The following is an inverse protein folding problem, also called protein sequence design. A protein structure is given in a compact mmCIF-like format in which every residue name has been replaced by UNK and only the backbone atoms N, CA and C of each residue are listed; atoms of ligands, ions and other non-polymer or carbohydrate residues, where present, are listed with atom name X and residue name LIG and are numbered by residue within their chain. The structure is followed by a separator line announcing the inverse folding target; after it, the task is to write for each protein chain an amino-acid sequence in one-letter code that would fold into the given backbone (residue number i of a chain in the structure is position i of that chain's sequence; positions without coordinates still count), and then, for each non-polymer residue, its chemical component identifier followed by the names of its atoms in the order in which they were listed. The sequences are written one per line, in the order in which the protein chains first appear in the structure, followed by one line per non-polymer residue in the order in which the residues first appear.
data_IF_438402253014
#
_entry.id   IF_438402253014
#
_cell.length_a   1.000
_cell.length_b   1.000
_cell.length_c   1.000
_cell.angle_alpha   90.00
_cell.angle_beta   90.00
_cell.angle_gamma   90.00
#
_symmetry.space_group_name_H-M   'P 1'
#
loop_
_entity.id
_entity.type
_entity.pdbx_description
1 polymer ?
#
# COMPACT_ATOMS: atom_id res chain seq x y z
N UNK A 1 16.38 5.57 56.09
CA UNK A 1 16.87 6.14 54.14
C UNK A 1 16.31 4.83 53.74
N UNK A 2 15.09 5.37 53.32
CA UNK A 2 14.42 4.39 52.40
C UNK A 2 14.96 4.42 50.52
N UNK A 3 15.97 3.38 50.48
CA UNK A 3 16.33 3.37 49.59
C UNK A 3 14.99 3.14 48.18
N UNK A 4 14.64 4.68 47.32
CA UNK A 4 13.87 4.06 46.16
C UNK A 4 14.25 3.27 45.28
N UNK A 5 14.06 2.01 45.20
CA UNK A 5 14.14 1.29 43.79
C UNK A 5 13.82 1.66 42.58
N UNK A 6 14.79 2.19 41.60
CA UNK A 6 14.39 2.48 40.69
C UNK A 6 12.99 1.57 39.73
N UNK A 7 11.55 1.50 39.49
CA UNK A 7 11.02 0.80 38.63
C UNK A 7 12.01 0.35 37.91
N UNK A 8 11.35 -1.27 38.00
CA UNK A 8 12.17 -1.84 36.33
C UNK A 8 11.56 -1.50 35.54
N UNK A 9 12.29 -0.58 34.31
CA UNK A 9 12.04 -0.67 32.95
C UNK A 9 11.03 -1.48 32.75
N UNK A 10 9.71 -0.58 31.55
CA UNK A 10 8.98 -1.66 31.48
C UNK A 10 9.43 -2.66 30.20
N UNK A 11 8.82 -4.08 30.97
CA UNK A 11 8.84 -5.41 30.45
C UNK A 11 8.67 -5.53 28.95
N UNK A 12 8.79 -4.94 28.05
CA UNK A 12 8.28 -4.80 27.14
C UNK A 12 9.19 -4.82 25.76
N UNK A 13 8.47 -5.13 24.25
CA UNK A 13 9.18 -5.11 22.69
C UNK A 13 9.11 -3.66 22.63
N UNK A 14 9.94 -3.21 22.48
CA UNK A 14 10.12 -1.35 22.01
C UNK A 14 9.68 -1.67 20.79
N UNK A 15 9.26 -0.87 19.81
CA UNK A 15 9.23 -0.94 18.75
C UNK A 15 9.01 0.81 18.01
N UNK A 16 9.28 0.74 17.17
CA UNK A 16 9.23 2.54 16.32
C UNK A 16 8.07 2.76 15.02
N UNK A 17 7.46 3.77 15.41
CA UNK A 17 6.37 3.37 14.64
C UNK A 17 6.47 4.88 13.77
N UNK A 18 6.74 4.76 12.47
CA UNK A 18 7.14 6.24 11.41
C UNK A 18 6.06 6.38 10.34
N UNK A 19 4.96 6.68 10.63
CA UNK A 19 3.81 7.03 9.67
C UNK A 19 3.65 8.27 9.78
N UNK A 20 3.45 9.25 8.57
CA UNK A 20 2.64 10.53 8.63
C UNK A 20 1.18 10.64 8.98
N UNK A 21 0.73 11.60 9.79
CA UNK A 21 -0.32 11.92 9.79
C UNK A 21 -0.80 13.20 9.27
N UNK A 22 -0.19 14.05 8.63
CA UNK A 22 -0.47 15.70 8.13
C UNK A 22 0.03 15.21 6.89
N UNK A 23 0.05 16.49 6.10
CA UNK A 23 0.75 16.79 4.99
C UNK A 23 -0.01 15.78 3.60
N UNK A 24 0.31 15.74 2.60
CA UNK A 24 0.47 15.20 1.30
C UNK A 24 -0.31 13.74 1.25
N UNK A 25 0.41 13.32 2.04
CA UNK A 25 -0.09 11.51 1.85
C UNK A 25 -0.69 11.67 3.47
N UNK A 26 -1.12 12.63 4.10
CA UNK A 26 -1.62 12.37 5.44
C UNK A 26 -2.80 10.93 5.17
N UNK A 27 -3.58 10.93 4.15
CA UNK A 27 -4.63 9.83 4.26
C UNK A 27 -3.94 8.42 4.10
N UNK A 28 -3.50 8.03 3.44
CA UNK A 28 -2.82 6.83 2.99
C UNK A 28 -1.76 6.69 4.26
N UNK A 29 -0.57 7.52 4.62
CA UNK A 29 -0.09 7.29 6.08
C UNK A 29 -1.12 7.33 7.43
N UNK A 30 -1.57 7.98 7.34
CA UNK A 30 -2.55 7.96 8.23
C UNK A 30 -3.81 6.28 8.63
N UNK A 31 -3.75 6.08 7.61
CA UNK A 31 -4.62 4.80 7.40
C UNK A 31 -3.36 3.45 7.84
N UNK A 32 -2.51 3.36 7.10
CA UNK A 32 -1.05 2.51 8.28
C UNK A 32 -0.32 2.90 9.28
N UNK A 33 -0.79 4.05 9.96
CA UNK A 33 -0.85 4.26 11.07
C UNK A 33 -1.64 3.67 12.20
N UNK A 34 -2.79 3.71 11.58
CA UNK A 34 -4.38 3.13 12.30
C UNK A 34 -4.03 1.56 12.21
N UNK A 35 -4.14 1.21 11.29
CA UNK A 35 -3.83 -0.13 11.12
C UNK A 35 -2.69 -0.98 12.19
N UNK A 36 -0.96 0.00 12.07
CA UNK A 36 -0.31 -0.44 12.86
C UNK A 36 -0.48 -0.33 14.66
N UNK A 37 -0.96 0.14 14.82
CA UNK A 37 -1.77 0.57 16.45
C UNK A 37 -2.84 0.08 16.80
N UNK A 38 -4.21 -0.78 15.28
CA UNK A 38 -4.85 -1.58 16.09
C UNK A 38 -4.09 -2.80 15.76
N UNK A 39 -2.97 -3.42 15.06
CA UNK A 39 -2.83 -4.92 15.63
C UNK A 39 -2.05 -4.78 17.11
N UNK A 40 -0.91 -3.67 17.01
CA UNK A 40 -0.24 -3.97 18.58
C UNK A 40 -1.14 -3.70 19.09
N UNK A 41 -2.56 -3.12 19.76
CA UNK A 41 -3.60 -3.03 20.32
C UNK A 41 -4.04 -4.54 20.74
N UNK A 42 -4.64 -5.34 19.90
CA UNK A 42 -4.81 -6.67 19.43
C UNK A 42 -3.99 -7.45 20.55
N UNK A 43 -2.52 -7.13 19.66
CA UNK A 43 -1.49 -8.23 20.20
C UNK A 43 -1.56 -7.76 21.69
N UNK A 44 -1.15 -7.01 21.90
CA UNK A 44 -1.52 -6.89 23.45
C UNK A 44 -2.14 -7.04 24.33
N UNK A 45 -3.98 -6.92 23.74
CA UNK A 45 -4.64 -7.26 24.48
C UNK A 45 -4.87 -8.93 24.58
N UNK A 46 -4.14 -9.57 23.92
CA UNK A 46 -3.82 -10.90 23.76
C UNK A 46 -2.62 -11.16 24.52
N UNK A 47 -2.05 -10.75 25.88
CA UNK A 47 -1.25 -10.84 26.01
C UNK A 47 0.22 -10.47 25.94
N UNK A 48 -0.03 -10.02 24.36
CA UNK A 48 1.73 -9.67 24.01
C UNK A 48 2.22 -10.57 23.05
N UNK A 49 3.88 -11.14 22.96
CA UNK A 49 4.66 -11.61 22.50
C UNK A 49 5.50 -12.36 23.37
N UNK A 50 5.22 -13.53 24.14
CA UNK A 50 5.92 -14.23 24.73
C UNK A 50 5.65 -13.20 26.41
N UNK A 51 4.70 -12.93 27.13
CA UNK A 51 3.87 -12.38 27.38
C UNK A 51 4.34 -10.74 28.33
N UNK A 52 5.07 -10.28 27.03
CA UNK A 52 5.75 -8.69 26.89
C UNK A 52 4.59 -7.97 26.40
N UNK A 53 4.64 -7.17 26.40
CA UNK A 53 3.41 -6.06 25.09
C UNK A 53 4.29 -5.48 24.41
N UNK A 54 4.02 -5.16 22.63
CA UNK A 54 4.84 -4.53 21.73
C UNK A 54 4.52 -3.15 22.71
N UNK A 55 5.41 -2.22 22.67
CA UNK A 55 5.45 -0.70 23.51
C UNK A 55 5.99 0.30 21.89
N UNK A 56 5.10 0.87 21.71
CA UNK A 56 5.54 1.75 20.58
C UNK A 56 6.16 3.37 20.66
N UNK A 57 7.16 3.36 20.01
CA UNK A 57 7.63 4.93 20.07
C UNK A 57 7.13 5.54 18.86
N UNK A 58 6.62 5.80 18.83
CA UNK A 58 5.62 6.73 18.06
C UNK A 58 6.31 8.30 17.17
N UNK A 59 6.38 8.80 16.12
CA UNK A 59 6.53 10.06 15.64
C UNK A 59 5.77 10.49 14.46
N UNK A 60 5.51 11.66 14.22
CA UNK A 60 5.20 12.29 12.85
C UNK A 60 6.04 12.72 12.22
N UNK A 61 6.56 12.30 10.92
CA UNK A 61 7.45 12.64 10.28
C UNK A 61 6.22 14.12 8.91
N UNK A 62 5.61 14.14 8.78
CA UNK A 62 4.75 14.82 8.40
C UNK A 62 4.92 14.81 7.04
N UNK A 63 5.44 13.77 6.66
CA UNK A 63 5.16 13.83 4.66
C UNK A 63 6.99 14.55 4.45
N UNK A 64 7.84 15.01 5.51
CA UNK A 64 9.16 14.93 5.07
C UNK A 64 10.12 14.45 5.06
N UNK A 65 10.77 14.03 4.06
CA UNK A 65 11.99 12.89 3.68
C UNK A 65 13.34 13.18 4.70
N UNK A 66 13.59 14.40 4.88
CA UNK A 66 14.49 14.91 6.28
C UNK A 66 14.23 14.35 7.85
N UNK A 67 13.25 15.32 7.70
CA UNK A 67 12.12 14.48 8.91
C UNK A 67 12.03 13.28 9.42
N UNK A 68 11.89 11.91 8.01
CA UNK A 68 11.88 10.61 8.21
C UNK A 68 13.32 10.32 8.93
N UNK A 69 14.06 10.81 8.42
CA UNK A 69 15.96 10.54 8.40
C UNK A 69 16.58 11.02 10.16
N UNK A 70 15.69 12.01 10.22
CA UNK A 70 15.97 12.38 11.38
C UNK A 70 15.38 12.07 12.90
N UNK A 71 13.95 11.39 12.37
CA UNK A 71 13.01 10.65 13.54
C UNK A 71 13.71 8.99 13.19
N UNK A 72 14.17 8.42 12.46
CA UNK A 72 14.61 7.17 12.44
C UNK A 72 15.72 7.10 13.21
N UNK A 73 16.70 8.22 12.51
CA UNK A 73 18.36 8.15 13.71
C UNK A 73 18.03 8.17 14.87
N UNK A 74 16.87 8.98 15.87
CA UNK A 74 16.23 9.45 16.94
C UNK A 74 15.75 7.83 17.51
N UNK A 75 15.01 7.23 16.58
CA UNK A 75 14.43 6.21 17.44
C UNK A 75 15.58 5.23 17.80
N UNK A 76 16.11 5.06 16.26
CA UNK A 76 17.42 3.97 16.74
C UNK A 76 18.36 4.27 17.88
N UNK A 77 19.20 5.56 17.95
CA UNK A 77 20.06 6.33 18.43
C UNK A 77 19.74 6.60 19.90
N UNK A 78 17.92 7.30 20.26
CA UNK A 78 17.94 7.69 21.54
C UNK A 78 17.02 7.12 22.52
N UNK A 79 15.98 6.31 21.59
CA UNK A 79 14.79 5.28 21.93
C UNK A 79 14.91 4.24 22.01
N UNK A 80 16.54 3.75 21.34
CA UNK A 80 17.08 2.37 21.48
C UNK A 80 15.89 1.30 20.84
N UNK A 81 15.45 1.42 19.67
CA UNK A 81 14.27 1.04 18.81
C UNK A 81 15.37 0.26 18.02
N UNK A 82 15.29 -1.14 17.70
CA UNK A 82 15.76 -1.47 16.90
C UNK A 82 15.12 -2.00 15.51
N UNK A 83 13.63 -2.32 15.61
CA UNK A 83 12.49 -2.48 14.61
C UNK A 83 11.69 -0.80 14.48
N UNK A 84 11.54 -0.71 12.93
CA UNK A 84 10.41 0.28 13.06
C UNK A 84 9.48 -0.26 11.62
N UNK A 85 8.54 0.32 11.99
CA UNK A 85 7.17 -0.03 11.17
C UNK A 85 7.18 1.44 10.76
N UNK A 86 6.96 1.53 8.90
CA UNK A 86 7.25 3.27 9.00
C UNK A 86 7.36 3.34 7.57
N UNK A 87 7.12 4.60 6.86
CA UNK A 87 7.63 5.31 5.43
C UNK A 87 6.03 4.60 4.91
N UNK A 88 6.04 5.69 3.70
CA UNK A 88 4.77 4.83 2.94
C UNK A 88 5.64 5.08 1.20
N UNK A 89 5.72 6.48 1.36
CA UNK A 89 6.20 7.13 -0.62
C UNK A 89 8.01 6.79 -0.33
N UNK A 90 8.24 6.27 -1.62
CA UNK A 90 9.63 5.48 -1.90
C UNK A 90 10.74 7.01 -1.72
N UNK A 91 10.21 8.00 -1.79
CA UNK A 91 11.28 8.65 -1.30
C UNK A 91 11.63 8.89 0.30
N UNK A 92 10.58 8.57 1.18
CA UNK A 92 10.55 8.49 2.57
C UNK A 92 11.13 7.24 3.02
N UNK A 93 10.91 5.83 2.04
CA UNK A 93 12.12 4.63 2.70
C UNK A 93 13.47 4.71 2.33
N UNK A 94 13.86 5.94 1.36
CA UNK A 94 15.16 5.83 0.52
C UNK A 94 15.85 7.12 1.40
N UNK A 95 15.03 7.68 2.21
CA UNK A 95 15.78 8.73 3.17
C UNK A 95 16.35 7.41 4.12
N UNK A 96 15.47 7.01 4.93
CA UNK A 96 15.60 6.33 6.12
C UNK A 96 16.28 5.20 5.98
N UNK A 97 15.95 4.13 5.18
CA UNK A 97 16.66 3.07 4.23
C UNK A 97 18.89 3.43 5.17
N UNK A 98 19.16 4.12 4.62
CA UNK A 98 20.76 4.14 4.96
C UNK A 98 21.11 4.73 6.66
N UNK A 99 20.35 4.93 7.06
CA UNK A 99 20.07 4.83 8.65
C UNK A 99 19.85 3.49 9.49
N UNK A 100 19.16 2.67 8.76
CA UNK A 100 18.36 1.53 8.72
C UNK A 100 19.64 0.69 8.93
N UNK A 101 20.53 1.16 8.00
CA UNK A 101 21.26 -0.33 7.28
C UNK A 101 22.79 -0.08 7.85
N UNK A 102 23.15 1.05 8.22
CA UNK A 102 23.93 1.93 9.28
C UNK A 102 24.32 1.11 10.22
N UNK A 103 22.96 0.93 11.14
CA UNK A 103 22.40 0.52 12.40
C UNK A 103 22.52 -0.43 12.93
N UNK A 104 21.83 -1.54 11.21
CA UNK A 104 21.56 -2.97 11.66
C UNK A 104 20.45 -3.08 12.03
N UNK A 105 19.37 -1.89 11.72
CA UNK A 105 18.30 -2.22 12.29
C UNK A 105 17.05 -2.77 10.98
N UNK A 106 15.72 -3.08 11.47
CA UNK A 106 15.12 -3.97 10.48
C UNK A 106 13.73 -2.99 10.33
N UNK A 107 13.58 -2.24 9.00
CA UNK A 107 12.65 -1.68 8.62
C UNK A 107 11.47 -3.00 7.93
N UNK A 108 9.87 -2.43 8.66
CA UNK A 108 8.93 -3.10 8.05
C UNK A 108 8.58 -1.89 7.49
N UNK A 109 7.78 -2.05 5.51
CA UNK A 109 7.31 -1.59 5.00
C UNK A 109 6.05 -2.17 4.26
N UNK A 110 4.97 -1.48 4.57
CA UNK A 110 3.84 -2.07 3.84
C UNK A 110 3.04 -1.15 2.88
N UNK A 111 3.90 -0.08 1.87
CA UNK A 111 3.16 0.58 0.58
C UNK A 111 3.75 -0.11 -0.13
N UNK A 112 3.13 -0.49 -1.06
CA UNK A 112 3.01 -0.75 -2.66
C UNK A 112 3.95 0.16 -2.85
N UNK A 113 5.39 -0.59 -4.21
CA UNK A 113 6.00 0.43 -4.80
C UNK A 113 6.66 -0.13 -5.81
N UNK A 114 7.48 0.79 -6.59
CA UNK A 114 8.29 0.55 -7.88
C UNK A 114 8.82 -0.31 -8.09
N UNK A 115 9.61 -1.68 -7.02
CA UNK A 115 10.34 -2.76 -7.33
C UNK A 115 12.52 -1.85 -7.46
N UNK A 116 12.92 -2.78 -7.99
CA UNK A 116 14.76 -2.44 -8.02
C UNK A 116 14.99 -2.45 -6.87
N UNK A 117 14.19 -3.01 -5.74
CA UNK A 117 15.16 -2.65 -4.73
C UNK A 117 15.06 -4.01 -3.98
N UNK A 118 16.39 -4.18 -3.07
CA UNK A 118 16.31 -5.16 -1.87
C UNK A 118 17.56 -4.24 -1.38
N UNK A 119 17.11 -5.52 0.00
CA UNK A 119 17.77 -4.49 1.44
C UNK A 119 17.46 -5.87 2.37
N UNK A 120 18.71 -6.52 3.19
CA UNK A 120 18.48 -7.37 3.88
C UNK A 120 18.07 -6.77 5.31
N UNK A 121 17.71 -5.55 5.50
CA UNK A 121 17.28 -4.77 6.64
C UNK A 121 15.88 -4.20 6.90
N UNK A 122 15.34 -4.50 5.52
CA UNK A 122 13.89 -4.19 4.97
C UNK A 122 12.60 -5.86 5.01
N UNK A 123 11.83 -5.33 5.23
CA UNK A 123 10.50 -6.70 4.72
C UNK A 123 9.54 -6.03 4.34
N UNK A 124 9.29 -6.31 3.22
CA UNK A 124 8.93 -5.58 2.03
C UNK A 124 7.67 -6.16 1.89
N UNK A 125 6.37 -5.51 2.73
CA UNK A 125 4.77 -6.13 2.89
C UNK A 125 3.73 -5.90 1.88
N UNK A 126 4.57 -4.60 0.69
CA UNK A 126 3.22 -3.78 -0.16
C UNK A 126 3.82 -4.54 -1.27
N UNK A 127 2.68 -4.43 -2.37
CA UNK A 127 2.92 -5.09 -3.54
C UNK A 127 4.02 -4.50 -4.43
N UNK A 128 4.74 -5.27 -5.37
CA UNK A 128 5.79 -5.34 -6.41
C UNK A 128 4.71 -5.16 -7.76
N UNK A 129 5.33 -4.82 -8.72
CA UNK A 129 4.63 -4.21 -10.13
C UNK A 129 3.96 -5.45 -10.99
N UNK A 130 4.33 -6.77 -10.44
CA UNK A 130 3.92 -8.01 -10.95
C UNK A 130 2.68 -8.75 -9.85
N UNK A 131 2.61 -8.22 -9.19
CA UNK A 131 1.68 -7.92 -8.02
C UNK A 131 0.42 -7.11 -8.26
N UNK A 132 0.42 -5.68 -8.90
CA UNK A 132 0.02 -4.65 -9.24
C UNK A 132 -0.59 -4.44 -11.03
N UNK A 133 0.57 -3.61 -10.87
CA UNK A 133 0.19 -3.02 -12.45
C UNK A 133 0.49 -4.19 -13.00
N UNK A 134 1.00 -5.10 -13.27
CA UNK A 134 0.91 -6.12 -14.33
C UNK A 134 -0.41 -6.90 -14.79
N UNK A 135 -0.95 -7.13 -13.63
CA UNK A 135 -2.31 -7.81 -13.27
C UNK A 135 -3.21 -7.29 -13.78
N UNK A 136 -3.33 -5.44 -13.39
CA UNK A 136 -4.56 -4.30 -13.79
C UNK A 136 -4.11 -4.45 -15.36
N UNK A 137 -3.02 -4.10 -15.76
CA UNK A 137 -2.71 -4.22 -17.41
C UNK A 137 -3.41 -5.91 -18.21
N UNK A 138 -3.34 -6.54 -17.57
CA UNK A 138 -3.86 -7.97 -18.17
C UNK A 138 -5.13 -8.33 -17.97
N UNK A 139 -5.66 -7.81 -16.86
CA UNK A 139 -6.99 -7.71 -17.13
C UNK A 139 -7.85 -6.66 -17.79
N UNK A 140 -7.32 -5.42 -17.92
CA UNK A 140 -8.04 -4.37 -18.66
C UNK A 140 -7.89 -4.98 -20.27
N UNK A 141 -6.66 -5.05 -20.69
CA UNK A 141 -6.56 -5.65 -22.00
C UNK A 141 -7.46 -6.77 -22.40
N UNK A 142 -7.82 -7.71 -21.62
CA UNK A 142 -8.75 -8.93 -21.91
C UNK A 142 -9.82 -8.38 -21.69
N UNK A 143 -10.41 -7.40 -21.00
CA UNK A 143 -12.02 -7.19 -20.94
C UNK A 143 -12.60 -5.89 -21.02
N UNK A 144 -11.60 -5.21 -21.23
CA UNK A 144 -12.26 -4.00 -21.29
C UNK A 144 -11.38 -3.14 -22.71
N UNK A 145 -10.85 -3.68 -23.34
CA UNK A 145 -10.11 -2.67 -24.30
C UNK A 145 -8.92 -2.79 -24.70
N UNK A 146 -8.51 -1.83 -26.11
CA UNK A 146 -6.87 -2.32 -26.26
C UNK A 146 -6.37 -0.86 -26.22
N UNK A 147 -7.14 0.25 -26.32
CA UNK A 147 -6.75 1.88 -26.63
C UNK A 147 -6.84 2.37 -25.11
N UNK A 148 -5.77 3.07 -24.71
CA UNK A 148 -5.44 3.08 -23.80
C UNK A 148 -5.14 4.86 -23.31
N UNK A 149 -5.94 5.66 -23.01
CA UNK A 149 -4.62 7.09 -22.17
C UNK A 149 -4.84 7.70 -21.16
N UNK A 150 -3.38 7.64 -20.92
CA UNK A 150 -2.89 7.32 -19.66
C UNK A 150 -2.50 9.26 -19.10
N UNK A 151 -3.32 9.56 -18.26
CA UNK A 151 -2.79 10.41 -17.09
C UNK A 151 -2.39 10.52 -15.85
N UNK A 152 -1.23 11.35 -16.12
CA UNK A 152 -0.60 11.39 -14.04
C UNK A 152 0.10 12.79 -13.84
N UNK A 153 0.32 12.68 -12.45
CA UNK A 153 0.75 13.86 -11.57
C UNK A 153 2.11 13.95 -12.25
N UNK A 154 2.70 14.70 -12.13
CA UNK A 154 4.30 15.35 -12.60
C UNK A 154 4.98 14.92 -11.48
N UNK A 155 4.96 13.90 -11.09
CA UNK A 155 6.35 13.38 -10.41
C UNK A 155 6.83 11.90 -11.32
N UNK A 156 7.64 10.74 -9.95
CA UNK A 156 8.76 9.95 -10.42
C UNK A 156 7.29 8.93 -10.28
N UNK A 157 6.60 8.51 -9.37
CA UNK A 157 5.74 7.75 -9.40
C UNK A 157 4.51 7.44 -10.59
N UNK A 158 3.85 8.41 -10.96
CA UNK A 158 3.20 8.33 -12.07
C UNK A 158 3.94 8.23 -13.37
N UNK A 159 5.05 8.63 -13.55
CA UNK A 159 6.09 8.40 -14.74
C UNK A 159 6.50 7.04 -15.25
N UNK A 160 7.19 6.40 -14.19
CA UNK A 160 7.16 4.97 -13.82
C UNK A 160 6.24 3.73 -14.08
N UNK A 161 5.17 4.00 -13.44
CA UNK A 161 3.78 3.44 -13.09
C UNK A 161 2.86 3.70 -14.92
N UNK A 162 3.23 4.73 -15.35
CA UNK A 162 2.77 4.87 -17.01
C UNK A 162 3.45 4.82 -18.26
N UNK A 163 5.07 4.42 -17.78
CA UNK A 163 5.97 3.61 -18.53
C UNK A 163 5.49 1.99 -18.70
N UNK A 164 5.67 1.56 -17.00
CA UNK A 164 5.40 0.68 -17.35
C UNK A 164 3.71 -0.07 -17.90
N UNK A 165 3.07 0.86 -17.39
CA UNK A 165 1.28 0.38 -17.91
C UNK A 165 1.64 0.45 -19.47
N UNK A 166 2.27 1.32 -19.97
CA UNK A 166 2.55 1.49 -21.77
C UNK A 166 3.04 0.39 -22.20
N UNK A 167 4.31 -0.27 -21.73
CA UNK A 167 4.77 -1.02 -22.17
C UNK A 167 4.35 -2.68 -22.40
N UNK A 168 3.52 -2.78 -21.07
CA UNK A 168 2.48 -4.10 -21.01
C UNK A 168 1.61 -3.82 -21.93
N UNK A 169 0.71 -2.53 -22.28
CA UNK A 169 -0.03 -2.73 -23.39
C UNK A 169 0.59 -2.65 -24.75
N UNK A 170 1.50 -1.84 -25.03
CA UNK A 170 1.96 -1.56 -26.39
C UNK A 170 2.48 -3.34 -26.40
N UNK A 171 3.39 -4.07 -26.05
CA UNK A 171 4.07 -5.56 -26.17
C UNK A 171 2.62 -6.41 -26.16
N UNK A 172 1.74 -6.04 -25.93
CA UNK A 172 0.32 -6.96 -25.62
C UNK A 172 -0.44 -6.55 -27.06
N UNK A 173 -0.44 -5.66 -27.78
CA UNK A 173 -1.28 -5.45 -28.67
C UNK A 173 -2.30 -4.28 -28.95
N UNK A 174 -1.96 -3.61 -27.65
CA UNK A 174 -3.00 -2.44 -27.49
C UNK A 174 -2.11 -1.22 -27.76
N UNK A 175 -2.80 0.11 -27.74
CA UNK A 175 -2.23 1.21 -28.00
C UNK A 175 -2.47 2.08 -26.99
N UNK A 176 -1.49 2.92 -27.22
CA UNK A 176 -1.34 4.85 -26.25
C UNK A 176 -1.74 5.66 -27.45
N UNK A 177 -3.14 6.18 -26.49
CA UNK A 177 -3.28 7.02 -27.49
C UNK A 177 -2.98 8.62 -26.95
N UNK A 178 -2.89 8.71 -26.29
CA UNK A 178 -2.43 9.66 -25.58
C UNK A 178 -1.69 9.51 -23.65
N UNK A 179 -0.58 10.36 -23.57
CA UNK A 179 -0.50 10.70 -22.14
C UNK A 179 -0.19 11.98 -21.73
N UNK A 180 -0.96 12.39 -21.29
CA UNK A 180 -0.23 13.81 -20.65
C UNK A 180 -0.13 13.74 -18.79
N UNK A 181 0.57 14.80 -18.43
CA UNK A 181 1.07 14.79 -16.76
C UNK A 181 0.84 16.42 -16.60
N UNK A 182 0.17 16.86 -15.40
CA UNK A 182 -0.61 17.45 -14.57
C UNK A 182 -0.01 17.63 -13.21
N UNK A 183 0.33 18.69 -12.93
CA UNK A 183 0.73 19.36 -11.67
C UNK A 183 0.29 18.21 -10.64
N UNK A 184 0.70 18.15 -9.72
CA UNK A 184 0.12 17.40 -8.26
C UNK A 184 -0.97 18.42 -7.65
N UNK A 185 -1.25 19.50 -7.77
CA UNK A 185 -2.33 20.60 -7.22
C UNK A 185 -2.49 21.29 -8.60
N UNK A 186 -3.23 20.22 -9.60
CA UNK A 186 -3.59 20.68 -10.86
C UNK A 186 -4.83 21.47 -10.35
N UNK A 187 -5.02 22.53 -11.35
CA UNK A 187 -6.19 23.22 -11.10
C UNK A 187 -7.33 22.73 -12.12
N UNK A 188 -8.28 23.01 -11.85
CA UNK A 188 -9.51 22.70 -12.16
C UNK A 188 -9.73 22.79 -13.73
N UNK A 189 -9.66 24.19 -14.44
CA UNK A 189 -9.49 24.28 -15.89
C UNK A 189 -8.43 23.59 -16.61
N UNK A 190 -7.41 22.91 -16.06
CA UNK A 190 -6.39 21.86 -16.37
C UNK A 190 -7.01 20.51 -16.42
N UNK A 191 -7.82 19.84 -15.61
CA UNK A 191 -8.55 18.58 -15.57
C UNK A 191 -9.16 18.53 -16.46
N UNK A 192 -10.16 19.91 -16.26
CA UNK A 192 -11.44 20.08 -17.57
C UNK A 192 -10.67 19.50 -19.10
N UNK A 193 -9.55 20.46 -19.24
CA UNK A 193 -8.80 20.70 -20.44
C UNK A 193 -8.79 19.08 -21.20
N UNK A 194 -7.71 18.57 -19.91
CA UNK A 194 -7.51 16.82 -19.66
C UNK A 194 -8.65 15.99 -20.06
N UNK A 195 -9.83 16.04 -19.77
CA UNK A 195 -10.82 15.39 -19.53
C UNK A 195 -12.00 15.65 -20.76
N UNK A 196 -11.83 17.11 -21.65
CA UNK A 196 -12.67 16.83 -23.24
C UNK A 196 -11.32 16.23 -24.01
N UNK A 197 -9.84 15.87 -24.18
CA UNK A 197 -9.02 15.58 -24.74
C UNK A 197 -9.15 13.80 -24.76
N UNK A 198 -9.45 13.17 -23.35
CA UNK A 198 -9.76 12.30 -23.34
C UNK A 198 -11.24 11.99 -23.98
N UNK A 199 -12.06 12.71 -23.43
CA UNK A 199 -13.56 12.60 -24.22
C UNK A 199 -13.61 12.26 -25.94
N UNK A 200 -12.81 13.65 -26.37
CA UNK A 200 -12.19 13.83 -27.86
C UNK A 200 -11.89 11.99 -28.42
N UNK A 201 -10.42 11.46 -27.76
CA UNK A 201 -9.75 10.46 -28.02
C UNK A 201 -10.35 8.79 -28.16
N UNK A 202 -11.84 9.24 -27.06
CA UNK A 202 -12.82 7.61 -27.24
C UNK A 202 -11.78 6.71 -26.87
N UNK A 203 -10.58 6.57 -25.48
CA UNK A 203 -10.23 5.14 -25.13
C UNK A 203 -11.09 4.24 -24.52
N UNK A 204 -10.50 3.37 -24.70
CA UNK A 204 -11.03 1.84 -23.81
C UNK A 204 -11.42 1.90 -22.30
N UNK A 205 -10.04 2.69 -22.00
CA UNK A 205 -9.56 2.54 -20.56
C UNK A 205 -8.48 4.15 -20.61
N UNK A 206 -8.93 5.05 -19.31
CA UNK A 206 -8.32 5.68 -18.69
C UNK A 206 -7.20 5.29 -17.75
N UNK A 207 -6.15 5.22 -17.60
CA UNK A 207 -5.15 4.89 -17.03
C UNK A 207 -4.93 5.90 -15.83
N UNK A 208 -5.40 5.86 -14.68
CA UNK A 208 -4.90 7.57 -14.17
C UNK A 208 -3.94 7.18 -12.63
N UNK A 209 -2.63 7.53 -12.57
CA UNK A 209 -2.01 8.05 -11.46
C UNK A 209 -1.82 9.18 -11.07
N UNK A 210 -3.02 10.41 -11.17
CA UNK A 210 -3.24 11.35 -10.34
C UNK A 210 -3.50 10.94 -9.12
N UNK A 211 -3.50 11.07 -7.78
CA UNK A 211 -2.94 11.09 -6.64
C UNK A 211 -4.06 12.45 -5.99
N UNK A 212 -4.34 12.32 -4.27
CA UNK A 212 -5.26 13.55 -3.90
C UNK A 212 -5.81 14.18 -4.33
N UNK A 213 -6.49 15.38 -3.99
CA UNK A 213 -7.16 16.05 -4.33
C UNK A 213 -7.55 16.36 -5.92
N UNK A 214 -6.49 16.26 -6.42
CA UNK A 214 -6.63 16.24 -8.39
C UNK A 214 -7.32 15.30 -8.80
N UNK A 215 -6.91 14.05 -7.74
CA UNK A 215 -7.43 12.87 -8.58
C UNK A 215 -9.32 12.62 -8.00
N UNK A 216 -9.51 13.61 -6.63
CA UNK A 216 -10.96 13.59 -6.81
C UNK A 216 -11.90 14.43 -7.55
N UNK A 217 -11.29 15.19 -7.63
CA UNK A 217 -11.59 16.50 -8.74
C UNK A 217 -12.04 15.81 -10.40
N UNK A 218 -10.78 14.89 -10.84
CA UNK A 218 -10.97 14.31 -11.69
C UNK A 218 -11.91 13.55 -11.50
N UNK A 219 -12.36 12.66 -10.76
CA UNK A 219 -13.57 11.51 -10.55
C UNK A 219 -14.63 12.43 -10.97
N UNK A 220 -15.29 14.05 -10.21
CA UNK A 220 -16.14 14.29 -10.36
C UNK A 220 -16.47 14.97 -11.96
N UNK A 221 -15.54 15.73 -12.45
CA UNK A 221 -15.13 15.95 -13.30
C UNK A 221 -15.87 15.11 -14.66
N UNK A 222 -15.05 14.20 -14.79
CA UNK A 222 -15.76 12.53 -15.79
C UNK A 222 -17.05 12.47 -15.71
N UNK A 223 -17.79 12.34 -14.18
CA UNK A 223 -19.31 12.80 -14.35
C UNK A 223 -20.15 13.69 -14.27
N UNK A 224 -19.52 14.67 -14.64
CA UNK A 224 -20.12 15.91 -14.65
C UNK A 224 -19.84 16.43 -16.46
N UNK A 225 -18.88 15.55 -16.74
CA UNK A 225 -19.02 15.07 -18.44
C UNK A 225 -20.13 14.26 -18.92
N UNK A 226 -20.53 13.59 -18.37
CA UNK A 226 -21.51 12.81 -18.46
C UNK A 226 -21.00 11.25 -19.46
N UNK A 227 -19.55 11.00 -18.51
CA UNK A 227 -19.22 9.79 -19.51
C UNK A 227 -19.76 8.46 -18.39
N UNK A 228 -19.29 7.61 -19.52
CA UNK A 228 -20.08 5.83 -18.79
C UNK A 228 -18.80 5.28 -18.23
N UNK A 229 -18.23 5.29 -17.09
CA UNK A 229 -17.95 4.14 -16.65
C UNK A 229 -17.30 2.54 -17.08
N UNK A 230 -18.83 2.34 -17.83
CA UNK A 230 -19.24 0.68 -18.34
C UNK A 230 -18.41 1.02 -19.46
N UNK A 231 -18.26 2.08 -20.15
CA UNK A 231 -17.60 2.35 -21.12
C UNK A 231 -15.95 2.40 -21.11
N UNK A 232 -16.26 3.64 -20.43
CA UNK A 232 -14.64 4.02 -19.98
C UNK A 232 -14.06 4.66 -18.90
N UNK A 233 -13.50 3.25 -18.35
CA UNK A 233 -13.60 3.03 -16.88
C UNK A 233 -11.80 3.89 -16.43
N UNK A 234 -12.23 4.83 -15.70
CA UNK A 234 -10.85 5.13 -14.96
C UNK A 234 -10.30 3.78 -14.22
N UNK A 235 -8.98 3.43 -15.09
CA UNK A 235 -8.45 2.36 -13.92
C UNK A 235 -7.38 3.08 -12.91
N UNK A 236 -7.19 2.81 -11.94
CA UNK A 236 -6.45 3.13 -10.81
C UNK A 236 -5.58 2.62 -9.73
N UNK A 237 -4.42 2.65 -9.32
CA UNK A 237 -3.55 1.72 -8.62
C UNK A 237 -3.83 2.47 -6.86
N UNK A 238 -4.31 3.31 -7.13
CA UNK A 238 -4.50 4.29 -6.09
C UNK A 238 -5.70 4.61 -5.79
N UNK A 239 -7.28 4.15 -5.92
CA UNK A 239 -8.29 4.43 -6.18
C UNK A 239 -8.39 3.29 -4.69
N UNK A 240 -9.13 4.00 -3.33
CA UNK A 240 -9.40 2.90 -2.48
C UNK A 240 -10.49 3.35 -1.50
N UNK A 241 -10.92 2.38 -0.49
CA UNK A 241 -12.31 3.02 0.10
C UNK A 241 -12.09 4.42 1.04
N UNK A 242 -11.02 4.78 1.49
CA UNK A 242 -11.04 6.04 2.36
C UNK A 242 -11.10 7.36 1.26
N UNK A 243 -10.07 7.06 0.49
CA UNK A 243 -10.32 7.97 -1.55
C UNK A 243 -11.57 8.31 -1.77
N UNK A 244 -12.04 7.15 -2.03
CA UNK A 244 -13.96 6.67 -2.52
C UNK A 244 -14.86 7.42 -1.50
N UNK A 245 -14.54 7.43 -0.27
CA UNK A 245 -15.44 8.08 0.51
C UNK A 245 -15.54 9.91 0.31
N UNK A 246 -13.94 9.96 0.49
CA UNK A 246 -13.76 11.69 0.61
C UNK A 246 -13.62 11.80 -0.96
N UNK A 247 -14.22 11.48 -2.46
CA UNK A 247 -14.31 11.61 -3.46
C UNK A 247 -15.83 11.81 -3.37
N UNK A 248 -16.42 10.97 -2.80
CA UNK A 248 -18.33 10.89 -2.71
C UNK A 248 -18.06 9.31 -4.23
N UNK A 249 -18.84 8.23 -3.25
CA UNK A 249 -18.83 6.56 -3.86
C UNK A 249 -19.38 6.86 -5.51
N UNK A 250 -20.60 8.23 -5.19
CA UNK A 250 -21.53 8.27 -6.70
C UNK A 250 -20.61 8.51 -7.92
N UNK A 251 -19.40 9.56 -7.73
CA UNK A 251 -18.13 9.99 -8.56
C UNK A 251 -17.52 8.59 -8.64
N UNK A 252 -16.87 8.11 -7.88
CA UNK A 252 -16.18 6.53 -7.99
C UNK A 252 -16.40 4.93 -9.04
N UNK A 253 -17.90 5.46 -8.62
CA UNK A 253 -19.32 3.95 -8.85
C UNK A 253 -18.78 3.34 -10.53
N UNK A 254 -18.31 2.32 -10.65
CA UNK A 254 -17.84 1.71 -12.35
C UNK A 254 -16.41 1.85 -12.54
N UNK A 255 -15.61 2.78 -11.61
CA UNK A 255 -14.18 2.53 -12.56
C UNK A 255 -13.47 1.34 -11.53
N UNK A 256 -12.22 0.84 -11.77
CA UNK A 256 -11.73 0.39 -12.08
C UNK A 256 -10.11 0.32 -10.65
N UNK A 257 -10.09 -0.76 -9.36
CA UNK A 257 -8.74 -0.41 -9.52
C UNK A 257 -8.05 -1.81 -8.83
N UNK A 258 -6.60 -1.90 -8.75
CA UNK A 258 -5.75 -2.74 -8.70
C UNK A 258 -5.40 -2.67 -6.89
N UNK A 259 -5.89 -4.03 -6.56
CA UNK A 259 -5.22 -4.11 -4.73
C UNK A 259 -5.03 -5.37 -4.05
N UNK A 260 -4.10 -5.66 -3.05
CA UNK A 260 -4.02 -6.52 -2.81
C UNK A 260 -4.98 -6.83 -1.65
N UNK A 261 -6.28 -5.84 -0.65
CA UNK A 261 -7.04 -6.17 -0.24
C UNK A 261 -8.38 -5.65 -0.86
N UNK A 262 -9.73 -5.65 -0.42
CA UNK A 262 -10.51 -5.03 -0.02
C UNK A 262 -11.18 -5.15 0.90
N UNK A 263 -12.42 -4.09 1.49
CA UNK A 263 -13.19 -4.51 2.72
C UNK A 263 -14.07 -5.51 2.73
N UNK A 264 -14.62 -5.49 1.18
CA UNK A 264 -16.02 -6.33 0.67
C UNK A 264 -15.18 -8.27 1.12
N UNK A 265 -14.04 -8.50 0.86
CA UNK A 265 -13.68 -9.64 1.12
C UNK A 265 -14.31 -10.62 2.04
N UNK A 266 -14.70 -11.82 1.78
CA UNK A 266 -15.43 -12.90 3.10
C UNK A 266 -14.41 -14.07 3.30
N UNK A 267 -14.03 -13.27 4.56
CA UNK A 267 -13.43 -14.00 5.13
C UNK A 267 -12.96 -13.94 6.63
N UNK A 268 -13.13 -14.85 7.67
CA UNK A 268 -12.94 -14.49 8.95
C UNK A 268 -12.00 -13.62 9.47
N UNK A 269 -11.17 -13.64 8.94
CA UNK A 269 -10.01 -12.64 9.28
C UNK A 269 -10.21 -11.30 8.77
N UNK A 270 -11.10 -11.02 7.61
CA UNK A 270 -11.03 -10.00 7.32
C UNK A 270 -12.59 -9.45 8.17
N UNK A 271 -13.64 -9.85 8.29
CA UNK A 271 -14.35 -10.13 9.60
C UNK A 271 -13.71 -9.46 10.85
N UNK A 272 -13.12 -9.96 11.48
CA UNK A 272 -12.56 -9.81 13.10
C UNK A 272 -11.62 -8.68 12.58
N UNK A 273 -11.09 -8.33 11.87
CA UNK A 273 -10.32 -6.79 11.39
C UNK A 273 -11.32 -6.18 11.21
N UNK A 274 -12.10 -5.92 10.54
CA UNK A 274 -13.19 -4.93 10.58
C UNK A 274 -13.92 -4.56 11.48
N UNK A 275 -14.52 -5.61 12.15
CA UNK A 275 -15.00 -5.14 13.98
C UNK A 275 -14.11 -4.61 14.92
N UNK A 276 -12.63 -5.27 14.68
CA UNK A 276 -12.21 -4.35 15.48
C UNK A 276 -11.28 -2.94 15.12
N UNK A 277 -11.58 -2.86 13.33
CA UNK A 277 -11.00 -1.32 12.77
C UNK A 277 -12.87 -0.49 13.60
N UNK A 278 -14.18 -1.27 12.80
CA UNK A 278 -14.89 -0.57 13.61
C UNK A 278 -15.16 0.28 15.10
N UNK A 279 -14.73 -0.80 16.12
CA UNK A 279 -14.83 -0.66 17.34
C UNK A 279 -13.57 0.83 17.74
N UNK A 280 -12.77 0.71 17.02
CA UNK A 280 -11.81 1.52 17.25
C UNK A 280 -11.89 2.90 16.75
N UNK A 281 -12.76 2.90 15.00
CA UNK A 281 -12.58 4.39 14.65
C UNK A 281 -13.73 4.25 13.77
N UNK A 282 -14.54 4.07 14.41
CA UNK A 282 -16.51 3.97 13.82
C UNK A 282 -16.39 3.44 12.58
N UNK A 283 -17.04 4.55 11.73
CA UNK A 283 -17.73 4.05 10.55
C UNK A 283 -16.17 4.46 9.19
N UNK A 284 -14.88 4.65 9.57
CA UNK A 284 -14.18 4.96 8.61
C UNK A 284 -13.80 3.29 7.49
N UNK A 285 -13.49 3.45 6.74
CA UNK A 285 -13.90 1.90 5.85
C UNK A 285 -12.23 2.32 6.52
N UNK A 286 -11.94 0.54 6.04
CA UNK A 286 -10.75 0.03 6.02
C UNK A 286 -10.63 -0.14 4.58
N UNK A 287 -8.89 -0.01 3.99
CA UNK A 287 -8.30 -0.48 2.97
C UNK A 287 -7.33 -1.16 2.29
N UNK A 288 -7.14 -1.20 1.57
CA UNK A 288 -5.50 -2.22 1.47
C UNK A 288 -4.01 -1.57 2.74
N UNK A 289 -4.56 -0.30 2.88
CA UNK A 289 -3.10 0.38 3.53
C UNK A 289 -3.41 0.42 4.75
N UNK A 290 -4.67 0.04 5.58
CA UNK A 290 -4.73 -0.11 6.77
C UNK A 290 -4.89 -2.27 6.99
N UNK A 291 -4.98 -2.81 5.92
CA UNK A 291 -4.56 -4.07 6.00
C UNK A 291 -3.64 -4.52 5.95
N UNK A 292 -2.49 -3.70 5.31
CA UNK A 292 -0.96 -4.50 4.96
C UNK A 292 -0.34 -3.55 6.29
N UNK A 293 -0.49 -2.80 6.95
CA UNK A 293 -0.35 -2.26 8.43
C UNK A 293 -0.55 -2.90 9.37
N UNK A 294 -1.90 -3.20 9.78
CA UNK A 294 -2.60 -4.57 10.48
C UNK A 294 -1.57 -6.04 10.20
N UNK A 295 -1.56 -6.01 9.20
CA UNK A 295 -0.74 -7.26 9.18
C UNK A 295 0.91 -7.67 9.15
N UNK A 296 1.52 -6.70 8.53
CA UNK A 296 2.79 -6.85 8.77
C UNK A 296 3.30 -6.55 10.21
N UNK A 297 2.49 -6.32 11.61
CA UNK A 297 2.70 -6.19 12.65
C UNK A 297 2.65 -7.99 13.09
N UNK A 298 1.37 -8.25 12.41
CA UNK A 298 0.80 -9.57 13.15
C UNK A 298 1.94 -11.01 12.19
N UNK A 299 2.73 -10.73 11.35
CA UNK A 299 3.92 -11.70 10.91
C UNK A 299 4.84 -10.89 11.68
N UNK A 300 5.22 -9.53 11.78
CA UNK A 300 6.14 -9.77 13.00
C UNK A 300 6.25 -10.19 13.85
N UNK A 301 5.21 -10.19 14.88
CA UNK A 301 4.92 -10.73 15.79
C UNK A 301 5.54 -12.59 16.54
N UNK A 302 4.64 -13.20 14.95
CA UNK A 302 5.15 -14.39 15.02
C UNK A 302 6.38 -14.65 14.64
N UNK A 303 6.70 -13.86 13.78
CA UNK A 303 8.51 -13.62 13.89
C UNK A 303 9.45 -14.03 14.98
N UNK A 304 9.11 -12.53 16.31
CA UNK A 304 9.31 -12.61 17.47
C UNK A 304 9.17 -13.52 18.47
N UNK A 305 8.03 -14.42 18.40
CA UNK A 305 7.50 -14.85 18.87
C UNK A 305 8.43 -16.30 18.31
N UNK A 306 8.60 -16.50 17.41
CA UNK A 306 9.88 -17.79 17.22
C UNK A 306 11.05 -17.30 17.34
N UNK A 307 11.20 -15.80 17.11
CA UNK A 307 13.08 -15.78 17.51
C UNK A 307 13.22 -15.34 19.31
N UNK A 308 12.21 -14.90 19.60
CA UNK A 308 12.55 -14.38 20.94
C UNK A 308 13.69 -13.63 21.05
N UNK A 309 13.63 -12.65 20.19
CA UNK A 309 14.27 -11.47 20.20
C UNK A 309 14.13 -10.58 19.31
N UNK A 310 14.62 -9.33 19.40
CA UNK A 310 14.66 -8.13 18.17
C UNK A 310 15.73 -8.10 17.41
N UNK A 311 16.65 -9.00 17.77
CA UNK A 311 17.66 -8.84 16.57
C UNK A 311 17.64 -8.69 15.56
N UNK A 312 18.00 -7.97 14.12
CA UNK A 312 17.72 -8.14 13.05
C UNK A 312 17.86 -9.01 12.21
N UNK A 313 19.19 -10.11 12.23
CA UNK A 313 19.00 -11.29 11.84
C UNK A 313 18.47 -12.17 11.96
N UNK A 314 18.02 -12.58 13.27
CA UNK A 314 17.03 -13.56 14.04
C UNK A 314 15.73 -13.35 13.65
N UNK A 315 15.29 -12.11 13.71
CA UNK A 315 13.96 -11.97 13.18
C UNK A 315 13.91 -12.08 11.50
N UNK A 316 14.72 -11.38 10.70
CA UNK A 316 14.99 -12.12 9.00
C UNK A 316 14.66 -13.48 8.68
N UNK A 317 15.48 -14.30 9.57
CA UNK A 317 15.48 -15.41 9.34
C UNK A 317 13.99 -16.49 10.16
N UNK A 318 13.85 -15.70 11.39
CA UNK A 318 12.15 -16.46 11.50
C UNK A 318 11.18 -15.69 11.03
N UNK A 319 11.07 -14.54 10.23
CA UNK A 319 9.92 -14.31 9.48
C UNK A 319 9.58 -14.86 8.31
N UNK A 320 10.56 -15.36 7.89
CA UNK A 320 11.05 -16.52 6.70
C UNK A 320 10.43 -17.64 6.48
N UNK A 321 10.29 -17.96 7.50
CA UNK A 321 9.39 -19.39 8.20
C UNK A 321 7.94 -19.32 8.78
N UNK A 322 7.45 -18.20 8.77
CA UNK A 322 6.14 -17.53 9.36
C UNK A 322 5.07 -17.61 8.24
N UNK A 323 4.08 -17.70 8.65
CA UNK A 323 2.75 -17.35 8.20
C UNK A 323 1.63 -16.77 8.92
N UNK A 324 0.92 -15.82 8.11
CA UNK A 324 -0.25 -15.19 8.39
C UNK A 324 -1.38 -15.38 7.76
N UNK A 325 -2.30 -15.73 7.97
CA UNK A 325 -3.48 -15.42 7.45
C UNK A 325 -4.34 -14.07 7.69
N UNK A 326 -4.28 -13.25 7.11
CA UNK A 326 -4.17 -11.79 7.42
C UNK A 326 -5.95 -11.77 6.89
N UNK A 327 -6.79 -10.57 7.02
CA UNK A 327 -7.96 -9.73 6.15
C UNK A 327 -7.67 -10.18 4.36
N UNK A 328 -6.40 -10.02 4.04
CA UNK A 328 -6.26 -10.18 2.80
C UNK A 328 -5.91 -11.64 1.71
N UNK A 329 -6.04 -12.50 2.63
CA UNK A 329 -5.69 -13.89 2.91
C UNK A 329 -4.26 -13.97 3.02
N UNK A 330 -3.83 -15.45 3.01
CA UNK A 330 -2.14 -16.15 3.48
C UNK A 330 -1.25 -15.41 3.09
N UNK A 331 -0.42 -14.79 4.17
CA UNK A 331 1.21 -14.07 3.61
C UNK A 331 1.98 -14.75 4.26
N UNK A 332 3.12 -14.64 3.07
CA UNK A 332 4.65 -15.41 3.64
C UNK A 332 5.49 -14.78 3.00
N UNK A 333 6.87 -14.60 3.76
CA UNK A 333 8.04 -13.84 2.91
C UNK A 333 8.87 -14.84 2.15
N UNK A 334 9.30 -14.31 0.77
CA UNK A 334 10.24 -14.77 0.07
C UNK A 334 11.32 -14.71 0.78
N UNK A 335 12.05 -15.83 0.80
CA UNK A 335 13.35 -15.98 1.35
C UNK A 335 14.46 -15.33 0.56
N UNK A 336 14.26 -15.07 -0.58
CA UNK A 336 15.67 -14.65 -1.47
C UNK A 336 15.36 -13.49 -1.24
N UNK A 337 14.29 -12.76 -1.42
CA UNK A 337 14.43 -11.24 -1.75
C UNK A 337 13.40 -10.48 -0.13
N UNK A 338 13.30 -10.83 0.59
CA UNK A 338 12.37 -10.55 1.99
C UNK A 338 11.49 -9.38 1.36
N UNK A 339 10.23 -9.99 0.40
CA UNK A 339 8.97 -9.13 -0.06
C UNK A 339 7.73 -10.30 0.25
N UNK A 340 6.83 -9.86 0.04
CA UNK A 340 5.65 -10.94 0.32
C UNK A 340 4.93 -11.75 -0.47
N UNK A 341 4.32 -12.54 -0.43
CA UNK A 341 3.51 -13.26 -1.27
C UNK A 341 2.28 -13.10 -1.25
N UNK A 342 1.57 -12.43 -2.38
CA UNK A 342 0.07 -11.07 -2.16
C UNK A 342 -0.25 -11.78 -2.99
N UNK A 343 -1.73 -12.15 -2.90
CA UNK A 343 -3.04 -12.14 -4.32
C UNK A 343 -3.20 -11.01 -4.56
N UNK A 344 -3.02 -10.87 -5.58
CA UNK A 344 -3.50 -9.56 -6.93
C UNK A 344 -4.94 -9.59 -6.97
N UNK A 345 -5.36 -8.58 -6.74
CA UNK A 345 -7.33 -8.35 -7.21
C UNK A 345 -7.64 -7.38 -7.75
N UNK A 346 -8.51 -7.21 -8.61
CA UNK A 346 -9.04 -6.09 -9.60
C UNK A 346 -10.21 -6.55 -8.94
N UNK A 347 -11.22 -4.66 -8.50
CA UNK A 347 -12.07 -4.39 -8.35
C UNK A 347 -12.83 -3.58 -9.24
N UNK A 348 -14.28 -3.48 -8.69
CA UNK A 348 -15.22 -2.33 -9.43
C UNK A 348 -15.58 -1.49 -8.30
N UNK A 349 -15.39 -0.25 -7.93
CA UNK A 349 -16.06 0.69 -7.11
C UNK A 349 -17.85 0.31 -7.22
N UNK A 350 -18.47 0.18 -6.20
CA UNK A 350 -19.85 0.16 -5.76
C UNK A 350 -20.16 2.09 -5.63
N UNK A 351 -21.71 1.82 -6.04
CA UNK A 351 -22.52 3.24 -5.58
C UNK A 351 -22.41 2.92 -4.09
N UNK A 352 -22.34 2.44 -3.05
CA UNK A 352 -21.69 2.26 -1.76
C UNK A 352 -20.92 2.88 -1.18
N UNK A 353 -19.88 2.91 -2.30
CA UNK A 353 -18.08 3.23 -2.02
C UNK A 353 -17.52 2.29 -1.45
N UNK A 354 -17.73 0.84 -1.65
CA UNK A 354 -17.51 -0.33 -1.65
C UNK A 354 -16.62 -1.18 -2.80
N UNK A 355 -15.88 -2.33 -2.92
CA UNK A 355 -15.45 -2.49 -4.07
C UNK A 355 -16.08 -4.25 -4.46
N UNK A 356 -16.70 -4.79 -5.44
CA UNK A 356 -16.75 -5.58 -6.09
C UNK A 356 -15.86 -6.40 -6.69
N UNK A 357 -15.37 -7.20 -6.46
CA UNK A 357 -14.07 -8.30 -6.90
C UNK A 357 -14.61 -8.65 -8.80
N UNK A 358 -13.75 -8.09 -9.52
CA UNK A 358 -14.11 -8.53 -10.88
C UNK A 358 -13.16 -9.31 -11.32
N UNK A 359 -11.78 -9.50 -10.49
CA UNK A 359 -10.81 -10.57 -10.79
C UNK A 359 -9.91 -10.92 -9.68
N UNK A 360 -9.74 -12.03 -8.86
CA UNK A 360 -8.57 -12.78 -7.83
C UNK A 360 -7.43 -13.54 -8.47
N UNK A 361 -6.59 -13.51 -8.40
CA UNK A 361 -5.69 -14.38 -8.81
C UNK A 361 -5.97 -15.85 -7.78
N UNK A 362 -5.52 -16.73 -8.19
CA UNK A 362 -5.49 -18.20 -7.81
C UNK A 362 -5.00 -18.58 -6.07
N UNK A 363 -4.23 -17.59 -6.20
CA UNK A 363 -3.45 -17.82 -4.75
C UNK A 363 -2.23 -16.59 -4.94
N UNK A 364 -1.15 -16.74 -3.89
CA UNK A 364 -0.42 -15.75 -3.26
C UNK A 364 0.53 -15.96 -4.25
N UNK A 365 1.06 -14.93 -5.18
CA UNK A 365 1.80 -14.28 -6.07
C UNK A 365 3.52 -14.18 -5.52
N UNK A 366 4.83 -15.02 -6.32
CA UNK A 366 5.86 -14.38 -5.63
C UNK A 366 6.23 -13.02 -6.66
N UNK A 367 6.47 -12.63 -5.31
CA UNK A 367 7.35 -10.78 -5.67
C UNK A 367 8.49 -11.57 -6.63
N UNK A 368 8.58 -10.42 -7.76
CA UNK A 368 9.19 -10.10 -8.34
C UNK A 368 9.31 -8.89 -8.32
N UNK A 369 10.44 -8.29 -7.57
CA UNK A 369 10.60 -6.82 -7.59
C UNK A 369 12.07 -6.46 -8.48
N UNK A 370 12.32 -7.10 -9.16
CA UNK A 370 12.98 -6.97 -10.68
C UNK A 370 12.93 -7.26 -11.77
N UNK A 371 11.53 -7.77 -12.02
CA UNK A 371 10.76 -8.08 -13.24
C UNK A 371 10.76 -6.93 -14.15
N UNK A 372 11.85 -7.45 -15.27
CA UNK A 372 12.89 -6.07 -16.59
C UNK A 372 11.76 -6.97 -17.54
N UNK A 373 11.01 -7.79 -17.87
CA UNK A 373 10.37 -8.25 -18.97
C UNK A 373 9.17 -8.76 -18.83
N UNK A 374 8.00 -8.30 -19.35
CA UNK A 374 6.94 -9.38 -19.34
C UNK A 374 6.40 -10.02 -20.42
N UNK A 375 7.08 -10.88 -20.14
CA UNK A 375 6.98 -12.17 -21.19
C UNK A 375 5.58 -12.49 -21.33
N UNK A 376 4.83 -13.56 -22.64
CA UNK A 376 3.92 -13.84 -23.49
C UNK A 376 3.44 -15.28 -22.75
N UNK A 377 4.29 -16.03 -21.74
CA UNK A 377 4.04 -17.35 -21.63
C UNK A 377 3.63 -17.59 -20.72
N UNK A 378 3.54 -16.27 -19.71
CA UNK A 378 3.11 -16.53 -18.00
C UNK A 378 2.02 -15.79 -18.30
N UNK A 379 0.57 -16.29 -18.38
CA UNK A 379 -0.21 -16.31 -18.23
C UNK A 379 -1.24 -15.48 -17.00
N UNK A 380 -0.96 -14.06 -16.75
CA UNK A 380 -1.10 -13.67 -15.33
C UNK A 380 -2.65 -13.93 -14.69
N UNK A 381 -3.67 -13.84 -15.13
CA UNK A 381 -5.00 -14.23 -14.84
C UNK A 381 -5.55 -15.84 -14.40
N UNK A 382 -3.98 -16.85 -14.13
CA UNK A 382 -4.56 -18.47 -14.37
C UNK A 382 -5.08 -18.36 -12.54
#
# INVERSE_FOLDING_TARGET
MTTDKPAPAEDGWRIGVLHSRSGATGVTESEHFFGTVLAIEEINGLGGVLDRPLLPVAYDPKGDADEYRRLATRLLLEDEVNVIFGCSRSSSRKAVLPVIERNNALLWYCSFYEGFEYSSNVIYTGAVPNQNSAQLAAYLLKNRGRRFFLIGADYIFPRESNRVMREMVEQHGGEILDEVYVPLEASETQLQDVMRDIADAQPDVIFCTIVGQSARRLYQIYREHGLDPQRMPIASLSMVEEEVRMTGAQACAGHITSATYFSSLKNEHNDRFSALWRKRYGDRPTSMWSAAAYSQVHLFARALERSGSLDTRKLVNAVRTVRFESPEGPLSIDAENNHTFLTPRIGVCRSDGQFDLLWEGAGPVKPDPYLSTFGFSEFWLS
#
